data_IF_768150973332
#
_entry.id   IF_768150973332
#
_cell.length_a   1.000
_cell.length_b   1.000
_cell.length_c   1.000
_cell.angle_alpha   90.00
_cell.angle_beta   90.00
_cell.angle_gamma   90.00
#
_symmetry.space_group_name_H-M   'P 1'
#
loop_
_entity.id
_entity.type
_entity.pdbx_description
1 polymer ?
#
# COMPACT_ATOMS: atom_id res chain seq x y z
N UNK A 1 -4.96 -14.25 -10.00
CA UNK A 1 -5.62 -12.83 -9.46
C UNK A 1 -4.38 -12.03 -9.38
N UNK A 2 -4.40 -10.61 -10.09
CA UNK A 2 -3.92 -9.51 -10.15
C UNK A 2 -3.45 -9.40 -8.65
N UNK A 3 -2.79 -8.44 -7.99
CA UNK A 3 -2.67 -7.89 -6.67
C UNK A 3 -3.39 -6.61 -6.33
N UNK A 4 -3.87 -5.97 -7.58
CA UNK A 4 -4.86 -4.99 -7.37
C UNK A 4 -5.76 -5.33 -6.94
N UNK A 5 -6.61 -7.00 -7.54
CA UNK A 5 -7.59 -7.32 -7.13
C UNK A 5 -8.58 -7.51 -5.98
N UNK A 6 -6.63 -7.74 -4.99
CA UNK A 6 -6.58 -8.47 -3.39
C UNK A 6 -6.43 -7.50 -2.60
N UNK A 7 -5.94 -6.13 -3.25
CA UNK A 7 -5.60 -4.97 -2.22
C UNK A 7 -7.01 -4.31 -1.73
N UNK A 8 -6.39 -4.41 -0.08
CA UNK A 8 -7.63 -3.89 0.67
C UNK A 8 -8.15 -2.37 0.23
N UNK A 9 -9.58 -1.81 1.15
CA UNK A 9 -10.12 -0.66 0.62
C UNK A 9 -8.99 0.56 1.20
N UNK A 10 -8.32 1.22 0.25
CA UNK A 10 -7.68 2.48 0.60
C UNK A 10 -8.01 3.04 1.90
N UNK A 11 -7.45 3.89 2.60
CA UNK A 11 -7.82 5.11 3.94
C UNK A 11 -8.29 6.19 2.77
N UNK A 12 -9.28 6.82 3.86
CA UNK A 12 -10.33 7.58 3.57
C UNK A 12 -8.94 9.07 3.02
N UNK A 13 -9.87 9.59 2.11
CA UNK A 13 -8.90 10.36 1.31
C UNK A 13 -7.83 10.35 0.55
N UNK A 14 -7.52 9.18 0.50
CA UNK A 14 -6.64 8.53 -0.65
C UNK A 14 -6.63 7.45 -1.06
N UNK A 15 -5.69 6.85 -2.09
CA UNK A 15 -5.86 5.95 -3.12
C UNK A 15 -4.43 4.88 -3.39
N UNK A 16 -4.97 3.93 -3.78
CA UNK A 16 -3.73 2.87 -4.16
C UNK A 16 -3.31 3.10 -5.14
N UNK A 17 -2.12 2.91 -5.82
CA UNK A 17 -1.85 2.60 -7.56
C UNK A 17 -0.06 1.74 -6.99
N UNK A 18 -0.98 0.90 -8.32
CA UNK A 18 0.28 -0.27 -8.36
C UNK A 18 0.75 0.20 -9.83
N UNK A 19 2.26 -0.15 -9.84
CA UNK A 19 2.89 0.28 -11.22
C UNK A 19 4.00 -1.32 -11.03
N UNK A 20 3.87 -1.98 -12.55
CA UNK A 20 4.53 -3.17 -12.66
C UNK A 20 5.81 -2.64 -13.49
N UNK A 21 7.24 -2.85 -13.26
CA UNK A 21 8.38 -2.58 -13.73
C UNK A 21 9.30 -3.77 -13.89
N UNK A 22 9.86 -4.61 -14.86
CA UNK A 22 11.15 -5.05 -15.18
C UNK A 22 10.68 -6.71 -14.09
N UNK A 23 9.63 -6.92 -13.15
CA UNK A 23 9.40 -8.34 -12.68
C UNK A 23 8.63 -7.91 -11.13
N UNK A 24 9.42 -6.23 -10.86
CA UNK A 24 8.78 -6.01 -9.39
C UNK A 24 7.63 -4.92 -9.67
N UNK A 25 6.83 -4.67 -8.17
CA UNK A 25 5.73 -4.12 -7.96
C UNK A 25 6.13 -3.20 -7.52
N UNK A 26 5.47 -1.59 -7.56
CA UNK A 26 5.69 -0.90 -7.17
C UNK A 26 3.97 -0.33 -6.54
N UNK A 27 3.70 -0.72 -4.97
CA UNK A 27 2.49 -0.03 -4.61
C UNK A 27 2.92 1.46 -3.89
N UNK A 28 2.09 2.41 -4.47
CA UNK A 28 2.21 3.99 -4.29
C UNK A 28 0.87 3.65 -3.21
N UNK A 29 0.79 4.61 -1.89
CA UNK A 29 -0.83 5.29 -1.61
C UNK A 29 -0.16 6.85 -1.84
N UNK A 30 -1.27 7.36 -2.46
CA UNK A 30 -1.87 9.10 -3.11
C UNK A 30 -3.09 9.21 -2.13
N UNK A 31 -2.11 10.90 -2.12
CA UNK A 31 -3.67 11.27 -1.38
C UNK A 31 -4.86 11.95 -2.78
N UNK A 32 -5.61 11.33 -2.40
CA UNK A 32 -6.66 12.50 -3.25
C UNK A 32 -6.96 14.19 -3.08
N UNK A 33 -7.33 14.31 -4.24
CA UNK A 33 -7.74 16.02 -4.06
C UNK A 33 -6.75 16.83 -5.34
N UNK A 34 -6.87 17.51 -5.07
CA UNK A 34 -6.11 18.80 -6.41
C UNK A 34 -4.79 18.95 -6.35
N UNK A 35 -4.38 18.27 -4.83
CA UNK A 35 -2.42 18.06 -4.88
C UNK A 35 -2.14 16.71 -4.59
N UNK A 36 -2.54 15.96 -6.01
CA UNK A 36 -2.09 14.29 -5.58
C UNK A 36 -0.42 14.43 -5.06
N UNK A 37 -0.64 14.39 -3.59
CA UNK A 37 0.99 13.97 -3.21
C UNK A 37 0.79 12.32 -3.10
N UNK A 38 1.98 11.72 -2.79
CA UNK A 38 2.75 10.82 -2.91
C UNK A 38 3.04 10.52 -1.16
N UNK A 39 2.26 9.40 -0.35
CA UNK A 39 2.18 9.87 0.91
C UNK A 39 3.28 8.68 1.24
N UNK A 40 3.31 7.85 0.68
CA UNK A 40 3.60 6.42 0.95
C UNK A 40 4.38 5.63 -0.40
N UNK A 41 5.41 4.81 -0.51
CA UNK A 41 5.87 3.48 -1.73
C UNK A 41 6.45 2.99 -1.22
N UNK A 42 6.31 1.71 -1.58
CA UNK A 42 6.76 -0.26 -1.14
C UNK A 42 7.01 -0.31 -2.94
N UNK A 43 8.13 -0.95 -2.46
CA UNK A 43 8.63 -1.97 -3.83
C UNK A 43 8.96 -3.47 -3.46
N UNK A 44 8.22 -4.47 -4.39
CA UNK A 44 9.03 -5.92 -4.11
C UNK A 44 9.95 -6.18 -4.02
N UNK A 45 11.09 -4.98 -4.92
CA UNK A 45 12.62 -5.63 -5.07
C UNK A 45 13.22 -5.19 -3.66
N UNK A 46 12.42 -3.95 -2.49
CA UNK A 46 13.34 -3.99 -1.65
C UNK A 46 13.04 -4.90 -0.14
N UNK A 47 11.62 -5.74 -0.92
CA UNK A 47 11.04 -6.69 -0.08
C UNK A 47 11.95 -8.17 -0.62
N UNK A 48 12.29 -8.66 -1.83
CA UNK A 48 12.48 -9.98 -2.49
C UNK A 48 14.28 -9.72 -1.61
N UNK A 49 15.18 -8.86 -0.97
CA UNK A 49 16.21 -8.72 -0.49
C UNK A 49 15.54 -9.73 1.44
N UNK A 50 14.21 -10.03 1.46
CA UNK A 50 14.13 -9.86 2.99
C UNK A 50 12.95 -11.57 2.91
N UNK A 51 12.03 -11.27 1.85
CA UNK A 51 11.31 -12.72 2.07
C UNK A 51 11.12 -13.18 0.74
N UNK A 52 11.27 -14.83 0.61
CA UNK A 52 11.08 -15.33 -0.72
C UNK A 52 9.56 -14.51 -1.37
N UNK A 53 8.65 -14.50 -0.91
CA UNK A 53 7.60 -13.93 -1.75
C UNK A 53 6.91 -12.55 -1.14
N UNK A 54 7.60 -11.63 -2.20
CA UNK A 54 7.10 -10.22 -1.88
C UNK A 54 6.41 -9.53 -2.02
N UNK A 55 5.45 -10.40 -2.84
CA UNK A 55 3.59 -9.86 -3.57
C UNK A 55 2.69 -10.09 -1.97
N UNK A 56 3.13 -11.23 -1.27
CA UNK A 56 2.64 -11.35 -0.08
C UNK A 56 2.78 -10.12 0.89
N UNK A 57 4.02 -9.62 1.21
CA UNK A 57 4.35 -9.01 1.94
C UNK A 57 4.16 -7.39 1.59
N UNK A 58 3.73 -7.21 0.47
CA UNK A 58 3.46 -6.05 -0.15
C UNK A 58 2.02 -5.86 0.07
N UNK A 59 1.40 -6.96 0.25
CA UNK A 59 -0.56 -6.66 0.35
C UNK A 59 -0.83 -6.70 1.99
N UNK A 60 0.41 -7.34 3.04
CA UNK A 60 0.52 -7.29 4.73
C UNK A 60 0.79 -5.83 4.83
N UNK A 61 1.52 -5.05 3.93
CA UNK A 61 2.31 -3.18 4.00
C UNK A 61 0.71 -2.88 4.45
N UNK A 62 -0.47 -2.92 2.59
CA UNK A 62 -1.20 -2.86 2.41
C UNK A 62 -2.55 -2.75 3.55
N UNK A 63 -2.51 -4.05 3.73
CA UNK A 63 -3.35 -4.18 5.20
C UNK A 63 -3.15 -3.26 6.25
N UNK A 64 -2.10 -3.54 6.92
CA UNK A 64 -1.66 -2.94 8.08
C UNK A 64 -2.16 -1.40 7.98
N UNK A 65 -1.36 -0.63 6.51
CA UNK A 65 -2.06 0.77 6.40
C UNK A 65 -2.71 1.19 6.27
N UNK A 66 -4.05 0.44 5.97
CA UNK A 66 -5.61 0.30 5.93
C UNK A 66 -5.80 0.56 7.13
N UNK A 67 -5.50 -0.23 7.87
CA UNK A 67 -6.30 -0.63 9.68
C UNK A 67 -5.76 0.50 10.34
N UNK A 68 -4.18 1.20 10.33
CA UNK A 68 -3.74 2.41 10.96
C UNK A 68 -4.41 3.36 10.70
N UNK A 69 -4.95 3.91 9.24
CA UNK A 69 -5.48 4.91 9.06
C UNK A 69 -6.88 5.22 9.29
N UNK A 70 -7.61 3.99 9.33
CA UNK A 70 -8.78 3.83 9.32
C UNK A 70 -9.30 3.50 10.50
N UNK A 71 -8.36 3.41 11.69
CA UNK A 71 -8.81 3.67 13.32
C UNK A 71 -8.82 5.01 13.46
N UNK A 72 -10.27 5.54 13.88
CA UNK A 72 -10.51 7.09 14.63
C UNK A 72 -9.24 6.83 15.41
N UNK A 73 -8.92 8.09 15.74
CA UNK A 73 -8.15 8.13 17.26
C UNK A 73 -8.89 8.00 18.40
N UNK A 74 -9.30 6.72 18.71
CA UNK A 74 -9.99 5.74 19.37
C UNK A 74 -9.08 5.89 20.23
N UNK A 75 -7.73 6.30 21.19
CA UNK A 75 -7.11 6.06 22.17
C UNK A 75 -6.03 7.10 22.24
N UNK A 76 -7.10 8.33 22.50
CA UNK A 76 -6.53 9.64 22.99
C UNK A 76 -7.37 9.47 24.36
N UNK A 77 -7.04 8.46 25.40
CA UNK A 77 -7.78 8.70 26.67
C UNK A 77 -6.92 8.36 27.77
#
# INVERSE_FOLDING_TARGET
MALKDILPTPPPGTRWSLRRRGGHVTLTLRARGVRRRTLATWNTEAFSELTPDPGTALLDVATQMAARLDRPLVMAA
#
